data_IF_322120236139
#
_entry.id   IF_322120236139
#
_cell.length_a   1.000
_cell.length_b   1.000
_cell.length_c   1.000
_cell.angle_alpha   90.00
_cell.angle_beta   90.00
_cell.angle_gamma   90.00
#
_symmetry.space_group_name_H-M   'P 1'
#
loop_
_entity.id
_entity.type
_entity.pdbx_description
1 polymer ?
#
# COMPACT_ATOMS: atom_id res chain seq x y z
N UNK A 1 -7.98 -17.40 18.72
CA UNK A 1 -6.41 -17.25 19.84
C UNK A 1 -6.33 -16.20 19.58
N UNK A 2 -6.42 -15.03 18.94
CA UNK A 2 -5.95 -13.80 18.92
C UNK A 2 -6.61 -12.63 18.36
N UNK A 3 -8.03 -13.08 19.16
CA UNK A 3 -8.92 -11.96 18.69
C UNK A 3 -8.98 -10.33 19.40
N UNK A 4 -8.57 -10.59 20.60
CA UNK A 4 -7.68 -9.25 20.68
C UNK A 4 -7.11 -8.23 20.05
N UNK A 5 -5.53 -9.12 19.64
CA UNK A 5 -5.14 -8.50 18.61
C UNK A 5 -5.43 -8.24 17.27
N UNK A 6 -6.05 -9.35 16.86
CA UNK A 6 -7.01 -8.62 15.57
C UNK A 6 -8.02 -7.60 15.69
N UNK A 7 -8.88 -7.21 16.98
CA UNK A 7 -9.43 -6.42 17.13
C UNK A 7 -8.71 -5.09 16.78
N UNK A 8 -7.78 -4.96 17.57
CA UNK A 8 -6.28 -4.02 17.70
C UNK A 8 -5.63 -3.53 16.67
N UNK A 9 -5.77 -4.64 15.53
CA UNK A 9 -4.80 -4.47 14.37
C UNK A 9 -5.78 -3.63 12.99
N UNK A 10 -7.26 -4.82 12.95
CA UNK A 10 -8.27 -3.90 12.72
C UNK A 10 -8.55 -2.53 12.58
N UNK A 11 -8.23 -2.04 13.57
CA UNK A 11 -8.49 -0.63 13.94
C UNK A 11 -7.62 0.44 13.82
N UNK A 12 -6.29 -0.17 13.91
CA UNK A 12 -4.95 0.82 13.64
C UNK A 12 -3.75 -0.38 13.03
N UNK A 13 -3.47 -0.96 11.90
CA UNK A 13 -2.87 -1.38 11.77
C UNK A 13 -1.45 -0.60 11.28
N UNK A 14 -1.53 0.96 11.01
CA UNK A 14 -0.67 1.36 10.61
C UNK A 14 0.56 1.95 12.14
N UNK A 15 -0.17 1.73 13.39
CA UNK A 15 0.42 2.03 14.66
C UNK A 15 0.66 0.70 15.77
N UNK A 16 -0.22 -0.07 15.45
CA UNK A 16 -0.21 -1.88 16.11
C UNK A 16 0.83 -2.27 15.47
N UNK A 17 1.41 -3.55 15.96
CA UNK A 17 2.05 -4.42 15.58
C UNK A 17 1.54 -5.51 16.90
N UNK A 18 1.13 -7.00 15.50
CA UNK A 18 0.70 -7.78 16.28
C UNK A 18 2.17 -8.43 17.07
N UNK A 19 1.69 -9.55 17.84
CA UNK A 19 2.82 -10.34 18.73
C UNK A 19 4.06 -11.07 17.73
N UNK A 20 5.19 -10.67 17.37
CA UNK A 20 6.29 -11.43 16.76
C UNK A 20 6.18 -10.48 14.65
N UNK A 21 5.16 -9.30 15.24
CA UNK A 21 4.61 -8.92 13.55
C UNK A 21 5.69 -7.13 13.43
N UNK A 22 5.19 -6.69 12.50
CA UNK A 22 5.19 -5.67 12.34
C UNK A 22 4.20 -4.38 12.43
N UNK A 23 4.32 -2.96 12.56
CA UNK A 23 3.23 -1.86 12.39
C UNK A 23 3.44 -1.69 11.07
N UNK A 24 2.39 -0.81 10.88
CA UNK A 24 2.39 -0.29 9.06
C UNK A 24 3.45 0.76 8.85
N UNK A 25 3.84 1.36 10.10
CA UNK A 25 5.05 2.79 10.07
C UNK A 25 6.05 1.89 10.48
N UNK A 26 6.48 0.64 10.99
CA UNK A 26 7.53 0.38 10.64
C UNK A 26 7.78 -0.44 9.54
N UNK A 27 7.08 -1.55 8.50
CA UNK A 27 7.00 -1.66 7.38
C UNK A 27 7.45 -0.26 6.51
N UNK A 28 7.30 0.73 6.58
CA UNK A 28 7.27 1.66 6.01
C UNK A 28 8.62 2.25 5.96
N UNK A 29 9.10 2.61 7.37
CA UNK A 29 10.43 3.10 7.77
C UNK A 29 11.34 2.09 7.34
N UNK A 30 11.24 0.72 7.29
CA UNK A 30 12.32 0.05 6.33
C UNK A 30 12.18 0.12 4.73
N UNK A 31 11.14 0.33 4.41
CA UNK A 31 10.85 0.27 2.64
C UNK A 31 11.18 1.60 1.92
N UNK A 32 11.05 2.23 2.74
CA UNK A 32 10.69 3.78 1.61
C UNK A 32 11.81 4.22 1.64
N UNK A 33 13.41 4.14 2.19
CA UNK A 33 14.42 4.06 1.95
C UNK A 33 15.28 3.72 0.97
N UNK A 34 14.65 1.99 0.55
CA UNK A 34 14.95 1.01 -0.03
C UNK A 34 14.50 1.80 -1.41
N UNK A 35 13.21 2.31 -1.82
CA UNK A 35 12.78 3.48 -3.01
C UNK A 35 13.33 4.11 -3.16
N UNK A 36 13.97 5.34 -2.30
CA UNK A 36 14.84 6.45 -2.26
C UNK A 36 16.29 6.12 -2.90
N UNK A 37 16.84 5.15 -2.28
CA UNK A 37 18.53 4.28 -3.41
C UNK A 37 17.91 4.09 -4.64
N UNK A 38 16.95 3.30 -4.91
CA UNK A 38 16.74 2.82 -5.99
C UNK A 38 16.83 4.05 -7.16
N UNK A 39 15.91 5.48 -6.61
CA UNK A 39 15.63 5.90 -7.61
C UNK A 39 17.04 7.05 -7.74
N UNK A 40 17.92 6.87 -6.48
CA UNK A 40 19.28 7.69 -6.85
C UNK A 40 20.36 7.19 -7.49
N UNK A 41 20.00 5.25 -7.63
CA UNK A 41 21.00 4.79 -8.35
C UNK A 41 21.24 4.58 -9.41
N UNK A 42 19.57 4.79 -10.01
CA UNK A 42 19.05 4.72 -11.18
C UNK A 42 18.21 5.80 -11.84
N UNK A 43 18.76 6.95 -12.38
CA UNK A 43 18.25 8.40 -12.09
C UNK A 43 17.14 8.78 -13.07
N UNK A 44 17.80 8.17 -14.39
CA UNK A 44 17.09 7.82 -15.99
C UNK A 44 16.25 5.97 -15.84
N UNK A 45 16.64 5.30 -15.21
CA UNK A 45 16.10 3.78 -15.97
C UNK A 45 14.80 3.50 -15.19
N UNK A 46 14.28 2.62 -16.03
CA UNK A 46 13.14 2.31 -15.18
C UNK A 46 13.60 0.70 -14.43
N UNK A 47 12.56 1.23 -13.13
CA UNK A 47 13.00 -0.50 -11.98
C UNK A 47 11.53 -0.84 -11.69
N UNK A 48 11.88 -2.24 -11.80
CA UNK A 48 10.56 -3.13 -11.03
C UNK A 48 10.72 -3.30 -9.92
N UNK A 49 9.83 -3.16 -8.97
CA UNK A 49 9.00 -3.14 -7.49
C UNK A 49 8.31 -4.55 -7.07
N UNK A 50 8.82 -5.37 -6.90
CA UNK A 50 8.19 -6.36 -6.66
C UNK A 50 7.74 -6.56 -5.18
N UNK A 51 6.18 -6.34 -4.30
CA UNK A 51 6.12 -6.33 -3.55
C UNK A 51 4.54 -6.74 -2.94
N UNK A 52 4.12 -6.77 -1.80
CA UNK A 52 2.74 -6.70 -1.26
C UNK A 52 1.90 -5.61 -0.83
N UNK A 53 0.52 -5.77 -1.13
CA UNK A 53 -0.36 -4.95 -1.37
C UNK A 53 -0.40 -3.85 -0.46
N UNK A 54 -0.15 -4.44 1.35
CA UNK A 54 -0.14 -3.41 1.82
C UNK A 54 1.18 -2.59 2.12
N UNK A 55 1.92 -3.06 1.88
CA UNK A 55 3.69 -2.26 1.48
C UNK A 55 3.51 -1.34 0.86
N UNK A 56 2.65 -1.67 -0.85
CA UNK A 56 2.99 -0.88 -1.72
C UNK A 56 2.07 0.09 -1.71
N UNK A 57 0.97 0.14 -1.24
CA UNK A 57 0.04 1.35 -0.47
C UNK A 57 0.39 2.15 0.44
N UNK A 58 1.31 1.70 1.27
CA UNK A 58 2.15 2.45 2.71
C UNK A 58 2.93 3.13 1.66
N UNK A 59 3.86 2.79 0.80
CA UNK A 59 4.64 3.37 -0.04
C UNK A 59 3.87 4.57 -0.55
N UNK A 60 2.96 4.36 -1.88
CA UNK A 60 2.24 5.33 -2.73
C UNK A 60 1.56 6.56 -1.35
N UNK A 61 1.15 6.48 -0.40
CA UNK A 61 0.63 7.12 0.29
C UNK A 61 1.48 7.61 1.20
N UNK A 62 2.61 7.92 1.15
CA UNK A 62 4.13 8.27 1.78
C UNK A 62 4.59 9.37 0.71
N UNK A 63 4.66 8.46 -0.62
CA UNK A 63 5.65 8.86 -1.26
C UNK A 63 4.47 10.05 -2.35
N UNK A 64 3.37 10.31 -2.02
CA UNK A 64 2.46 11.45 -2.63
C UNK A 64 1.88 12.28 -1.30
N UNK A 65 2.48 12.01 -0.11
CA UNK A 65 1.95 12.86 0.53
C UNK A 65 0.48 13.08 0.95
N UNK A 66 -0.17 11.59 0.69
CA UNK A 66 -1.36 11.18 1.67
C UNK A 66 -0.74 11.06 3.07
N UNK A 67 -1.79 10.76 4.15
CA UNK A 67 -1.94 9.93 5.26
C UNK A 67 -1.44 8.75 5.30
N UNK A 68 -0.39 8.41 5.71
CA UNK A 68 -0.28 6.95 5.66
C UNK A 68 -1.03 5.51 6.29
N UNK A 69 -1.32 6.55 7.63
CA UNK A 69 -2.18 5.81 8.77
C UNK A 69 -3.69 5.36 7.74
N UNK A 70 -3.95 6.37 6.73
CA UNK A 70 -5.10 5.53 5.82
C UNK A 70 -4.96 4.72 4.73
N UNK A 71 -3.75 3.97 5.03
CA UNK A 71 -3.25 3.47 3.29
C UNK A 71 -4.55 2.55 3.07
N UNK A 72 -5.05 1.62 4.52
CA UNK A 72 -6.22 0.38 3.72
C UNK A 72 -7.13 1.01 3.48
N UNK A 73 -7.98 1.90 3.85
CA UNK A 73 -8.79 2.33 3.35
C UNK A 73 -9.53 3.73 2.42
N UNK A 74 -8.30 4.14 2.14
CA UNK A 74 -7.69 5.11 1.33
C UNK A 74 -7.76 4.64 -0.42
N UNK A 75 -6.52 3.58 -0.43
CA UNK A 75 -5.96 3.03 -2.06
C UNK A 75 -6.67 1.60 -1.54
N UNK A 76 -8.04 1.17 -2.83
CA UNK A 76 -7.65 -0.26 -2.82
C UNK A 76 -6.82 -0.65 -4.06
N UNK A 77 -6.59 -2.03 -3.75
CA UNK A 77 -5.64 -2.53 -5.28
C UNK A 77 -6.22 -4.05 -5.78
N UNK A 78 -5.83 -4.37 -6.72
CA UNK A 78 -6.44 -5.65 -7.10
C UNK A 78 -4.66 -6.80 -7.03
N UNK A 79 -4.92 -8.19 -6.81
CA UNK A 79 -3.55 -8.83 -7.13
C UNK A 79 -3.08 -8.09 -8.36
N UNK A 80 -1.93 -8.68 -8.15
CA UNK A 80 -1.08 -8.34 -9.41
C UNK A 80 -1.24 -7.32 -10.30
N UNK A 81 -1.20 -6.52 -9.48
CA UNK A 81 -1.99 -4.82 -10.10
C UNK A 81 -0.62 -4.10 -10.79
N UNK A 82 -0.93 -3.50 -11.62
CA UNK A 82 0.51 -2.43 -12.01
C UNK A 82 0.10 -1.17 -11.21
N UNK A 83 1.27 -0.63 -11.12
CA UNK A 83 1.48 0.83 -10.40
C UNK A 83 2.72 1.41 -10.72
N UNK A 84 2.47 2.70 -11.75
CA UNK A 84 3.64 3.52 -12.31
C UNK A 84 3.95 4.71 -11.57
N UNK A 85 4.96 5.20 -11.11
CA UNK A 85 4.92 6.09 -10.45
C UNK A 85 6.52 6.86 -11.35
N UNK A 86 6.80 8.35 -11.84
CA UNK A 86 7.83 8.74 -11.93
C UNK A 86 8.62 9.53 -10.77
N UNK A 87 9.75 9.40 -10.83
CA UNK A 87 10.17 10.23 -9.95
C UNK A 87 11.12 11.61 -10.64
N UNK A 88 10.83 12.36 -9.81
CA UNK A 88 11.67 13.94 -10.32
C UNK A 88 13.21 14.00 -9.71
N UNK A 89 13.46 13.41 -8.48
CA UNK A 89 14.48 12.97 -7.14
C UNK A 89 13.90 12.57 -6.48
N UNK A 90 14.89 11.94 -5.63
CA UNK A 90 14.06 10.52 -4.65
C UNK A 90 12.87 10.85 -3.68
N UNK A 91 12.68 12.06 -3.41
CA UNK A 91 11.70 12.39 -2.66
C UNK A 91 10.63 12.66 -3.15
N UNK A 92 10.23 13.50 -4.71
CA UNK A 92 9.29 14.03 -5.49
C UNK A 92 8.83 13.21 -6.27
N UNK A 93 7.56 11.97 -5.86
CA UNK A 93 7.18 11.15 -7.12
C UNK A 93 5.87 11.89 -7.82
N UNK A 94 5.45 11.39 -8.86
CA UNK A 94 4.50 11.52 -9.34
C UNK A 94 3.43 9.81 -9.56
N UNK A 95 2.16 9.90 -9.64
CA UNK A 95 1.72 8.39 -9.70
C UNK A 95 0.86 8.54 -11.25
N UNK A 96 1.00 8.03 -12.43
CA UNK A 96 1.32 7.97 -13.47
C UNK A 96 0.06 6.70 -13.83
N UNK A 97 -0.20 5.87 -13.46
CA UNK A 97 -0.77 4.69 -13.09
C UNK A 97 -0.84 3.70 -11.90
N UNK A 98 -2.09 3.59 -11.87
CA UNK A 98 -2.27 3.12 -10.19
C UNK A 98 -3.61 1.46 -10.43
N UNK A 99 -3.66 0.73 -9.80
CA UNK A 99 -4.37 -0.70 -10.07
C UNK A 99 -4.59 -1.23 -10.75
N UNK A 100 -3.91 -0.89 -12.20
CA UNK A 100 -4.23 -1.63 -13.49
C UNK A 100 -3.99 -3.25 -13.26
N UNK A 101 -5.10 -3.74 -14.03
CA UNK A 101 -4.85 -5.40 -14.15
C UNK A 101 -5.28 -6.00 -15.58
N UNK A 102 -5.10 -4.78 -16.56
CA UNK A 102 -6.02 -4.74 -17.67
C UNK A 102 -4.96 -6.33 -18.11
N UNK A 103 -4.07 -6.61 -17.93
CA UNK A 103 -3.13 -7.58 -18.36
C UNK A 103 -3.66 -9.32 -17.96
N UNK A 104 -5.00 -9.41 -16.88
CA UNK A 104 -5.42 -10.15 -17.21
C UNK A 104 -7.32 -10.20 -16.62
N UNK A 105 -7.41 -9.02 -16.78
CA UNK A 105 -9.13 -8.88 -16.48
C UNK A 105 -9.91 -7.85 -17.60
N UNK A 106 -10.78 -8.00 -18.02
CA UNK A 106 -11.53 -7.12 -19.26
C UNK A 106 -11.92 -5.99 -18.74
N UNK A 107 -12.58 -5.86 -17.72
CA UNK A 107 -13.05 -4.80 -16.96
C UNK A 107 -12.57 -4.73 -14.90
N UNK A 108 -12.52 -3.68 -15.01
CA UNK A 108 -11.78 -3.67 -13.35
C UNK A 108 -13.45 -3.82 -12.72
N UNK A 109 -12.64 -4.82 -12.08
CA UNK A 109 -13.72 -5.23 -10.52
C UNK A 109 -13.79 -4.97 -9.38
N UNK A 110 -14.69 -4.29 -8.78
CA UNK A 110 -14.48 -3.61 -7.17
C UNK A 110 -13.93 -5.22 -6.62
N UNK A 111 -12.43 -5.24 -5.53
CA UNK A 111 -12.18 -5.66 -4.61
C UNK A 111 -13.38 -6.76 -3.89
N UNK A 112 -13.10 -8.24 -3.90
CA UNK A 112 -13.70 -8.59 -2.67
C UNK A 112 -13.52 -9.02 -1.56
N UNK A 113 -12.36 -8.36 -1.68
CA UNK A 113 -11.70 -8.46 -0.25
C UNK A 113 -11.75 -7.11 0.69
N UNK A 114 -12.66 -7.76 1.78
CA UNK A 114 -13.17 -7.22 3.00
C UNK A 114 -12.05 -7.01 4.18
N UNK A 115 -11.40 -6.27 3.84
CA UNK A 115 -10.28 -5.60 4.68
C UNK A 115 -10.03 -3.58 4.38
N UNK A 116 -10.99 -3.57 4.06
CA UNK A 116 -11.41 -1.88 4.21
C UNK A 116 -11.94 -1.78 5.89
N UNK A 117 -12.01 -1.07 6.45
CA UNK A 117 -12.72 -0.74 7.81
C UNK A 117 -13.53 0.12 7.27
N UNK A 118 -13.69 1.16 6.32
CA UNK A 118 -14.56 2.03 5.78
C UNK A 118 -15.50 1.47 4.67
N UNK A 119 -14.99 0.61 4.12
CA UNK A 119 -16.02 0.34 2.61
C UNK A 119 -16.18 -1.10 2.82
N UNK A 120 -16.09 -1.89 3.76
CA UNK A 120 -16.34 -3.37 3.51
C UNK A 120 -16.56 -3.96 4.77
N UNK A 121 -17.44 -3.04 5.66
CA UNK A 121 -18.13 -3.41 6.79
C UNK A 121 -19.60 -4.07 6.13
N UNK A 122 -19.74 -5.16 6.88
CA UNK A 122 -21.25 -5.74 6.42
C UNK A 122 -22.52 -4.59 6.80
N UNK A 123 -23.25 -4.49 6.00
CA UNK A 123 -24.37 -3.57 6.53
C UNK A 123 -24.72 -3.91 7.66
N UNK A 124 -25.17 -2.71 8.96
CA UNK A 124 -25.95 -3.35 10.01
C UNK A 124 -27.45 -3.98 9.60
N UNK A 125 -27.61 -4.85 10.19
CA UNK A 125 -28.66 -5.28 10.14
C UNK A 125 -29.66 -4.74 10.82
#
# INVERSE_FOLDING_TARGET
KYAGEYAAWSEDPFTFAPGGGESGVSVLARALPVIRELVAAWPNGNVAVVSHKATIRLLISSLLGFDPRGYRDRLDMQPCCLNILDFKDPVRARLMLFNDVSHYVGEPTRSTNRLSKWWDTAPAD
#
